data_IF_499659938954
#
_entry.id   IF_499659938954
#
_cell.length_a   1.000
_cell.length_b   1.000
_cell.length_c   1.000
_cell.angle_alpha   90.00
_cell.angle_beta   90.00
_cell.angle_gamma   90.00
#
_symmetry.space_group_name_H-M   'P 1'
#
loop_
_entity.id
_entity.type
_entity.pdbx_description
1 polymer ?
#
# COMPACT_ATOMS: atom_id res chain seq x y z
N UNK A 1 7.84 22.39 -14.34
CA UNK A 1 9.61 21.57 -13.68
C UNK A 1 9.43 21.61 -12.40
N UNK A 2 9.60 20.74 -11.53
CA UNK A 2 9.93 21.31 -10.39
C UNK A 2 11.15 20.82 -9.68
N UNK A 3 11.99 21.12 -9.49
CA UNK A 3 13.62 21.16 -9.14
C UNK A 3 13.34 20.67 -8.08
N UNK A 4 13.60 19.33 -7.12
CA UNK A 4 13.81 18.71 -5.77
C UNK A 4 15.26 19.74 -5.68
N UNK A 5 15.65 20.43 -4.93
CA UNK A 5 17.07 20.77 -4.62
C UNK A 5 17.41 20.22 -3.36
N UNK A 6 17.86 18.72 -3.08
CA UNK A 6 18.37 18.40 -1.69
C UNK A 6 19.69 19.44 -1.46
N UNK A 7 19.48 20.25 -0.46
CA UNK A 7 20.44 21.20 -0.05
C UNK A 7 19.84 20.26 2.04
N UNK A 8 20.95 20.51 2.39
CA UNK A 8 21.36 20.31 4.11
C UNK A 8 20.34 20.45 4.73
N UNK A 9 19.15 21.60 4.39
CA UNK A 9 18.05 22.13 4.94
C UNK A 9 16.44 21.66 4.79
N UNK A 10 16.59 20.92 3.63
CA UNK A 10 15.07 20.16 3.81
C UNK A 10 14.65 20.41 2.78
N UNK A 11 13.60 18.92 2.31
CA UNK A 11 13.00 18.77 0.84
C UNK A 11 12.24 20.01 0.84
N UNK A 12 11.94 20.22 -0.51
CA UNK A 12 10.72 21.05 -1.13
C UNK A 12 9.54 20.42 -1.73
N UNK A 13 8.90 20.67 -2.36
CA UNK A 13 7.61 20.12 -3.14
C UNK A 13 6.08 21.49 -3.63
N UNK A 14 6.07 20.97 -4.65
CA UNK A 14 4.79 21.64 -4.80
C UNK A 14 3.14 20.54 -4.67
N UNK A 15 2.07 21.74 -3.88
CA UNK A 15 0.99 20.52 -3.93
C UNK A 15 0.01 21.87 -4.31
N UNK A 16 -0.85 21.29 -4.87
CA UNK A 16 -1.96 22.99 -5.37
C UNK A 16 -1.60 24.59 -5.48
N UNK A 17 -0.42 24.13 -6.59
CA UNK A 17 0.00 25.60 -6.62
C UNK A 17 0.77 26.27 -5.27
N UNK A 18 1.05 25.25 -4.22
CA UNK A 18 1.60 25.79 -3.07
C UNK A 18 2.70 25.61 -3.15
N UNK A 19 4.07 25.98 -2.45
CA UNK A 19 5.38 25.16 -2.09
C UNK A 19 5.48 25.30 -0.80
N UNK A 20 5.80 24.63 -0.09
CA UNK A 20 6.40 23.41 1.01
C UNK A 20 7.75 23.16 0.44
N UNK A 21 7.94 23.58 2.20
CA UNK A 21 9.07 22.92 3.01
C UNK A 21 9.19 21.71 3.92
N UNK A 22 9.90 20.86 3.96
CA UNK A 22 9.93 19.70 4.88
C UNK A 22 11.13 19.47 6.14
N UNK A 23 10.99 20.02 6.91
CA UNK A 23 12.07 19.73 7.93
C UNK A 23 11.91 18.80 9.04
N UNK A 24 12.78 17.97 9.72
CA UNK A 24 13.00 16.82 10.03
C UNK A 24 13.36 17.66 11.85
N UNK A 25 12.57 17.22 12.56
CA UNK A 25 12.27 17.63 13.76
C UNK A 25 12.76 16.50 14.71
N UNK A 26 13.37 16.79 16.02
CA UNK A 26 13.90 16.02 16.82
C UNK A 26 12.81 15.14 18.03
N UNK A 27 11.87 16.63 17.96
CA UNK A 27 10.98 15.91 18.78
C UNK A 27 9.68 15.81 18.10
N UNK A 28 8.97 14.89 17.89
CA UNK A 28 7.82 14.11 17.15
C UNK A 28 6.64 14.63 17.46
N UNK A 29 6.12 14.91 16.34
CA UNK A 29 4.56 16.11 16.74
C UNK A 29 3.83 14.63 16.73
N UNK A 30 2.36 14.93 17.57
CA UNK A 30 1.51 13.98 16.92
C UNK A 30 0.49 14.16 15.93
N UNK A 31 0.16 13.72 14.81
CA UNK A 31 -0.41 13.75 14.24
C UNK A 31 -1.80 12.83 13.84
N UNK A 32 -2.42 13.39 13.29
CA UNK A 32 -4.25 12.26 12.69
C UNK A 32 -4.64 12.47 11.61
N UNK A 33 -4.98 12.02 10.80
CA UNK A 33 -5.44 11.53 9.41
C UNK A 33 -6.91 10.68 9.52
N UNK A 34 -8.04 10.92 8.84
CA UNK A 34 -9.18 10.96 9.37
C UNK A 34 -10.00 11.48 7.52
N UNK A 35 -10.52 10.40 7.60
CA UNK A 35 -10.81 9.79 5.61
C UNK A 35 -11.90 11.08 5.69
N UNK A 36 -13.13 11.86 6.77
CA UNK A 36 -13.74 12.37 6.35
C UNK A 36 -13.65 13.96 6.53
N UNK A 37 -12.36 14.36 7.20
CA UNK A 37 -11.55 15.79 6.90
C UNK A 37 -10.66 16.06 6.17
N UNK A 38 -9.74 14.85 5.55
CA UNK A 38 -9.32 14.41 3.96
C UNK A 38 -9.51 15.30 2.83
N UNK A 39 -8.62 16.25 2.77
CA UNK A 39 -8.93 17.05 1.52
C UNK A 39 -8.48 16.73 0.24
N UNK A 40 -7.78 15.92 0.13
CA UNK A 40 -6.53 15.24 -1.24
C UNK A 40 -7.07 14.00 -1.69
N UNK A 41 -7.87 13.15 -0.51
CA UNK A 41 -8.13 11.49 -1.03
C UNK A 41 -7.01 11.12 -1.46
N UNK A 42 -6.00 10.76 -0.39
CA UNK A 42 -4.62 10.34 -0.94
C UNK A 42 -4.67 8.46 -1.25
N UNK A 43 -6.29 8.46 -1.31
CA UNK A 43 -6.46 6.48 -1.58
C UNK A 43 -6.81 6.14 -2.74
N UNK A 44 -5.72 5.38 -3.50
CA UNK A 44 -6.17 4.65 -4.32
C UNK A 44 -6.43 3.24 -4.78
N UNK A 45 -6.87 2.69 -5.36
CA UNK A 45 -7.60 0.93 -5.52
C UNK A 45 -6.57 0.59 -6.85
N UNK A 46 -6.41 -0.57 -7.43
CA UNK A 46 -6.57 -1.11 -8.51
C UNK A 46 -7.42 -2.15 -8.68
N UNK A 47 -7.99 -1.87 -9.83
CA UNK A 47 -9.05 -3.33 -10.59
C UNK A 47 -7.97 -3.85 -11.39
N UNK A 48 -8.12 -5.20 -10.99
CA UNK A 48 -7.53 -6.60 -12.12
C UNK A 48 -8.45 -6.93 -13.38
N UNK A 49 -9.23 -5.66 -14.60
CA UNK A 49 -9.60 -6.21 -14.98
C UNK A 49 -9.35 -7.19 -16.13
N UNK A 50 -7.98 -7.26 -16.44
CA UNK A 50 -7.91 -7.48 -18.27
C UNK A 50 -7.47 -9.39 -17.93
N UNK A 51 -7.84 -10.00 -16.33
CA UNK A 51 -7.04 -11.17 -16.05
C UNK A 51 -5.76 -11.56 -16.44
N UNK A 52 -5.29 -10.40 -16.20
CA UNK A 52 -3.70 -10.55 -16.93
C UNK A 52 -2.80 -10.20 -15.36
N UNK A 53 -1.76 -10.90 -15.34
CA UNK A 53 -0.45 -10.40 -14.01
C UNK A 53 0.29 -9.52 -14.93
N UNK A 54 -0.25 -8.08 -14.88
CA UNK A 54 0.23 -7.33 -15.37
C UNK A 54 0.79 -5.52 -14.90
N UNK A 55 0.65 -4.52 -15.56
CA UNK A 55 0.86 -3.49 -14.45
C UNK A 55 -0.63 -3.09 -13.86
N UNK A 56 -0.82 -2.41 -13.12
CA UNK A 56 -1.75 -2.14 -12.51
C UNK A 56 -2.34 -1.09 -12.82
N UNK A 57 -3.23 -0.41 -12.89
CA UNK A 57 -4.26 0.80 -13.52
C UNK A 57 -4.75 0.99 -12.03
N UNK A 58 -3.72 1.98 -11.28
CA UNK A 58 -4.28 2.89 -10.45
C UNK A 58 -5.64 3.90 -10.86
N UNK A 59 -6.55 3.54 -9.73
CA UNK A 59 -7.87 4.19 -9.82
C UNK A 59 -8.08 4.95 -8.78
N UNK A 60 -8.61 6.28 -8.50
CA UNK A 60 -8.95 6.73 -7.26
C UNK A 60 -9.73 5.61 -6.55
N UNK A 61 -9.75 5.19 -5.06
CA UNK A 61 -10.10 4.76 -4.60
C UNK A 61 -11.46 5.15 -4.26
N UNK A 62 -12.23 6.08 -4.74
CA UNK A 62 -13.15 6.92 -4.63
C UNK A 62 -14.09 6.89 -5.71
N UNK A 63 -15.23 6.13 -6.21
CA UNK A 63 -16.68 6.33 -6.18
C UNK A 63 -17.35 7.54 -5.25
N UNK A 64 -17.27 8.93 -5.84
CA UNK A 64 -18.07 9.58 -4.96
C UNK A 64 -19.80 8.85 -5.33
N UNK A 65 -19.70 8.40 -3.98
CA UNK A 65 -20.57 8.84 -3.56
C UNK A 65 -21.03 9.10 -2.02
N UNK A 66 -21.04 10.49 -1.59
CA UNK A 66 -21.14 11.00 -0.10
C UNK A 66 -23.04 9.89 -0.40
N UNK A 67 -22.74 9.39 0.92
CA UNK A 67 -24.05 9.04 1.26
C UNK A 67 -25.42 10.22 1.62
N UNK A 68 -26.01 10.28 1.38
CA UNK A 68 -27.72 11.25 1.90
C UNK A 68 -26.87 11.92 3.26
N UNK A 69 -25.91 11.63 3.85
CA UNK A 69 -25.70 12.49 4.75
C UNK A 69 -23.84 13.29 4.66
N UNK A 70 -23.32 13.31 3.29
CA UNK A 70 -22.79 13.54 2.79
C UNK A 70 -20.81 12.95 3.32
N UNK A 71 -21.21 11.65 4.19
CA UNK A 71 -20.15 10.93 4.31
C UNK A 71 -19.51 10.41 3.42
N UNK A 72 -18.19 10.24 2.87
CA UNK A 72 -17.34 9.64 2.06
C UNK A 72 -16.90 8.28 2.37
N UNK A 73 -16.60 7.74 1.62
CA UNK A 73 -16.24 6.15 2.06
C UNK A 73 -15.11 5.86 0.41
N UNK A 74 -13.99 4.71 1.14
CA UNK A 74 -13.01 4.02 -0.37
C UNK A 74 -14.01 2.39 0.16
N UNK A 75 -13.50 2.40 -1.37
CA UNK A 75 -14.27 1.17 -2.07
C UNK A 75 -13.44 0.16 -2.83
N UNK A 76 -13.03 -0.53 -3.25
CA UNK A 76 -12.34 -1.28 -3.86
C UNK A 76 -12.89 -2.27 -4.45
N UNK A 77 -13.21 -3.53 -5.93
CA UNK A 77 -13.69 -4.52 -6.08
C UNK A 77 -12.51 -5.32 -7.14
N UNK A 78 -12.54 -6.23 -6.36
CA UNK A 78 -12.04 -7.43 -6.79
C UNK A 78 -12.61 -8.03 -8.62
N UNK A 79 -11.66 -8.64 -8.80
CA UNK A 79 -10.48 -9.08 -8.19
C UNK A 79 -9.58 -8.12 -8.98
N UNK A 80 -8.59 -7.87 -7.96
CA UNK A 80 -7.77 -6.90 -7.45
C UNK A 80 -6.05 -7.00 -8.49
N UNK A 81 -5.60 -6.00 -8.34
CA UNK A 81 -3.96 -5.82 -9.10
C UNK A 81 -3.32 -6.46 -8.94
N UNK A 82 -2.76 -7.58 -9.40
CA UNK A 82 -1.68 -8.68 -9.08
C UNK A 82 -0.39 -7.75 -8.59
N UNK A 83 0.12 -7.81 -7.90
CA UNK A 83 1.89 -7.59 -7.93
C UNK A 83 2.56 -8.65 -7.40
N UNK A 84 3.41 -9.28 -8.51
CA UNK A 84 4.30 -10.00 -8.64
C UNK A 84 5.92 -9.95 -8.04
N UNK A 85 6.08 -8.40 -7.63
CA UNK A 85 7.28 -7.99 -7.10
C UNK A 85 7.97 -8.99 -6.04
N UNK A 86 7.22 -9.63 -5.67
CA UNK A 86 7.49 -10.36 -3.93
C UNK A 86 7.19 -11.86 -4.42
N UNK A 87 7.33 -12.05 -5.55
CA UNK A 87 6.74 -13.51 -5.91
C UNK A 87 8.28 -14.33 -5.34
N UNK A 88 7.74 -16.15 -5.57
CA UNK A 88 9.33 -16.65 -4.69
C UNK A 88 10.74 -16.43 -5.44
N UNK A 89 11.45 -15.86 -4.69
CA UNK A 89 11.71 -16.43 -3.46
C UNK A 89 11.15 -15.99 -2.56
N UNK A 90 10.85 -14.33 -2.95
CA UNK A 90 9.94 -13.96 -2.10
C UNK A 90 8.79 -14.19 -1.05
N UNK A 91 8.38 -13.72 -0.53
CA UNK A 91 6.76 -14.19 0.27
C UNK A 91 5.16 -14.64 -0.45
N UNK A 92 5.53 -14.14 -1.70
CA UNK A 92 4.50 -14.56 -2.87
C UNK A 92 3.75 -13.59 -3.91
N UNK A 93 3.06 -14.03 -4.27
CA UNK A 93 2.26 -12.84 -4.86
C UNK A 93 1.07 -12.21 -3.78
N UNK A 94 1.15 -10.94 -4.32
CA UNK A 94 0.18 -10.29 -3.27
C UNK A 94 -0.82 -9.68 -4.71
N UNK A 95 -1.78 -9.03 -3.78
CA UNK A 95 -2.95 -7.71 -4.44
C UNK A 95 -3.24 -6.50 -3.81
N UNK A 96 -2.89 -5.23 -4.38
CA UNK A 96 -3.27 -4.51 -3.74
C UNK A 96 -4.62 -3.88 -3.94
N UNK A 97 -5.21 -3.75 -2.31
CA UNK A 97 -6.41 -3.69 -2.24
C UNK A 97 -6.75 -1.94 -1.94
N UNK A 98 -6.16 -1.11 -1.07
CA UNK A 98 -5.48 0.31 -0.99
C UNK A 98 -4.22 0.74 -0.63
N UNK A 99 -3.95 2.08 -1.60
CA UNK A 99 -2.65 2.09 -1.26
C UNK A 99 -2.74 4.13 -1.22
N UNK A 100 -1.82 4.75 -0.36
CA UNK A 100 -1.48 5.99 -0.59
C UNK A 100 -0.43 6.33 -0.53
N UNK A 101 0.12 7.34 -1.30
CA UNK A 101 1.32 8.02 -0.46
C UNK A 101 1.78 8.72 0.60
N UNK A 102 2.97 8.31 0.89
CA UNK A 102 3.22 8.93 2.12
C UNK A 102 3.86 9.76 1.83
N UNK A 103 4.78 10.53 0.71
CA UNK A 103 5.79 11.26 0.63
C UNK A 103 5.21 12.03 -0.69
N UNK A 104 5.86 13.30 -0.94
CA UNK A 104 5.70 13.49 -2.52
C UNK A 104 6.32 13.08 -3.47
N UNK A 105 5.62 12.40 -4.25
CA UNK A 105 6.43 11.95 -5.50
C UNK A 105 6.81 12.86 -6.73
N UNK A 106 7.65 12.86 -7.30
CA UNK A 106 8.14 13.61 -8.39
C UNK A 106 7.10 13.55 -9.67
N UNK A 107 6.84 12.20 -10.09
CA UNK A 107 6.20 11.24 -11.05
C UNK A 107 4.53 11.74 -10.42
N UNK A 108 4.17 11.65 -9.74
CA UNK A 108 2.60 11.41 -9.34
C UNK A 108 2.19 12.76 -7.99
N UNK A 109 2.61 13.77 -7.99
CA UNK A 109 2.39 14.90 -6.87
C UNK A 109 0.94 15.23 -7.01
N UNK A 110 -0.01 15.25 -7.90
CA UNK A 110 -0.68 16.03 -8.14
C UNK A 110 -2.21 14.71 -8.04
N UNK A 111 -2.20 13.78 -7.92
CA UNK A 111 -3.46 12.76 -7.53
C UNK A 111 -2.84 11.73 -6.29
N UNK A 112 -2.50 12.07 -5.34
CA UNK A 112 -2.01 10.79 -4.07
C UNK A 112 -1.92 11.29 -2.61
N UNK A 113 -1.47 12.34 -2.90
CA UNK A 113 -0.79 13.13 -1.24
C UNK A 113 -1.43 13.99 -0.71
N UNK A 114 -1.32 13.77 0.94
CA UNK A 114 -2.02 14.29 1.59
C UNK A 114 -1.30 14.43 3.01
N UNK A 115 -1.13 16.02 3.01
CA UNK A 115 -0.15 16.63 4.12
C UNK A 115 -0.86 16.52 5.51
N UNK A 116 -2.35 15.80 5.89
CA UNK A 116 -2.56 15.09 7.22
C UNK A 116 -2.22 13.54 7.12
N UNK A 117 -1.50 13.30 6.25
CA UNK A 117 -1.00 12.00 5.79
C UNK A 117 0.21 11.93 5.04
N UNK A 118 1.27 12.44 6.32
CA UNK A 118 2.49 12.07 5.29
C UNK A 118 3.59 12.19 6.09
N UNK A 119 4.70 11.52 6.26
CA UNK A 119 5.86 10.71 6.80
C UNK A 119 5.56 10.29 7.88
N UNK A 120 4.74 9.08 8.43
CA UNK A 120 3.98 8.25 9.72
C UNK A 120 5.55 8.09 10.34
N UNK A 121 5.81 8.16 11.76
CA UNK A 121 6.25 6.80 12.49
C UNK A 121 5.47 5.91 12.14
N UNK A 122 5.64 4.41 12.09
CA UNK A 122 5.17 3.46 11.86
C UNK A 122 5.23 2.73 13.77
N UNK A 123 5.91 3.07 14.56
CA UNK A 123 6.00 3.10 16.02
C UNK A 123 4.95 3.48 16.40
N UNK A 124 4.14 2.96 17.19
CA UNK A 124 2.84 2.94 18.20
C UNK A 124 1.49 3.16 17.77
N UNK A 125 1.37 3.37 16.09
CA UNK A 125 0.87 3.97 15.49
C UNK A 125 -0.66 3.19 15.50
N UNK A 126 -1.74 3.92 15.43
CA UNK A 126 -3.24 3.08 15.63
C UNK A 126 -4.02 3.30 14.29
N UNK A 127 -4.54 2.54 13.79
CA UNK A 127 -5.22 2.80 12.18
C UNK A 127 -6.96 1.76 13.11
N UNK A 128 -7.78 2.73 12.97
CA UNK A 128 -8.88 2.51 13.27
C UNK A 128 -10.05 2.61 12.03
N UNK A 129 -11.18 2.24 12.42
CA UNK A 129 -12.69 2.37 11.52
C UNK A 129 -13.72 1.41 11.15
N UNK A 130 -14.44 1.28 10.22
CA UNK A 130 -15.62 0.94 9.97
C UNK A 130 -15.17 0.39 8.61
N UNK A 131 -15.21 -0.79 8.87
CA UNK A 131 -14.95 -1.96 7.99
C UNK A 131 -16.38 -2.48 6.90
N UNK A 132 -16.37 -2.61 5.94
CA UNK A 132 -17.46 -3.63 5.20
C UNK A 132 -17.19 -4.66 4.19
N UNK A 133 -17.35 -6.25 4.10
CA UNK A 133 -17.21 -6.60 2.84
C UNK A 133 -18.27 -7.16 2.29
N UNK A 134 -18.91 -7.09 1.13
CA UNK A 134 -19.90 -7.38 0.39
C UNK A 134 -19.29 -8.68 -1.13
N UNK A 135 -20.02 -10.08 -1.03
CA UNK A 135 -19.79 -10.94 -1.54
C UNK A 135 -18.01 -11.52 -1.52
N UNK A 136 -17.09 -11.60 -0.33
CA UNK A 136 -15.62 -11.86 -0.30
C UNK A 136 -15.72 -12.93 -0.31
N UNK A 137 -14.73 -13.12 -1.25
CA UNK A 137 -14.24 -14.66 -0.89
C UNK A 137 -12.86 -14.50 -1.17
N UNK A 138 -11.91 -14.96 0.07
CA UNK A 138 -10.34 -14.42 0.11
C UNK A 138 -9.26 -15.51 -0.76
N UNK A 139 -9.90 -16.60 -0.69
CA UNK A 139 -9.30 -17.95 -1.47
C UNK A 139 -7.94 -18.10 -0.72
N UNK A 140 -7.97 -17.89 0.64
CA UNK A 140 -6.93 -18.29 1.51
C UNK A 140 -6.04 -16.96 1.53
N UNK A 141 -6.06 -15.96 1.03
CA UNK A 141 -5.94 -14.98 1.26
C UNK A 141 -5.75 -14.28 2.66
N UNK A 142 -4.93 -13.18 3.61
CA UNK A 142 -5.11 -12.78 4.41
C UNK A 142 -5.03 -11.22 4.23
N UNK A 143 -6.03 -10.52 4.43
CA UNK A 143 -6.36 -8.86 3.99
C UNK A 143 -6.19 -8.26 5.62
N UNK A 144 -4.72 -7.56 5.50
CA UNK A 144 -3.72 -6.99 6.08
C UNK A 144 -3.38 -5.35 5.65
N UNK A 145 -2.77 -5.28 7.18
CA UNK A 145 -2.09 -3.42 6.49
C UNK A 145 -0.59 -4.04 6.04
N UNK A 146 -0.10 -2.97 5.17
CA UNK A 146 0.88 -3.19 4.67
C UNK A 146 1.65 -2.10 4.29
N UNK A 147 3.07 -1.90 4.56
CA UNK A 147 4.01 -0.64 3.93
C UNK A 147 5.42 -0.73 3.57
N UNK A 148 5.59 0.39 2.28
CA UNK A 148 6.81 0.43 1.80
C UNK A 148 8.05 1.01 2.16
N UNK A 149 9.04 0.81 2.92
CA UNK A 149 9.83 1.75 3.00
C UNK A 149 11.15 1.93 1.88
N UNK A 150 12.16 2.73 2.37
CA UNK A 150 13.41 2.40 1.52
C UNK A 150 14.91 2.24 2.48
N UNK A 151 15.39 1.27 2.89
CA UNK A 151 16.08 0.77 3.92
C UNK A 151 17.71 1.35 3.07
N UNK A 152 18.40 2.38 4.05
CA UNK A 152 19.88 2.76 3.02
C UNK A 152 20.97 1.90 4.03
N UNK A 153 20.64 1.17 4.95
CA UNK A 153 21.03 0.07 5.15
C UNK A 153 21.38 -1.32 4.20
N UNK A 154 20.54 -1.14 3.50
CA UNK A 154 20.52 -2.64 2.46
C UNK A 154 20.59 -1.79 0.84
N UNK A 155 20.17 -0.49 1.02
CA UNK A 155 20.22 0.49 -0.20
C UNK A 155 18.75 0.25 -1.66
N UNK A 156 17.71 -0.67 -0.63
CA UNK A 156 16.88 -0.90 -1.41
C UNK A 156 15.61 -0.79 -0.97
N UNK A 157 14.40 -0.80 -1.52
CA UNK A 157 13.34 -1.16 -0.98
C UNK A 157 12.19 -1.76 -0.27
N UNK A 158 11.82 -2.14 1.32
CA UNK A 158 11.77 -3.12 1.63
C UNK A 158 10.37 -2.87 2.10
N UNK A 159 9.37 -4.10 2.16
CA UNK A 159 7.88 -4.43 2.11
C UNK A 159 7.74 -4.85 2.88
N UNK A 160 6.66 -4.28 3.95
CA UNK A 160 5.84 -5.24 5.30
C UNK A 160 4.55 -5.69 5.29
N UNK A 161 4.19 -6.93 5.75
CA UNK A 161 2.73 -7.17 5.85
C UNK A 161 2.53 -7.14 7.59
N UNK A 162 1.58 -6.85 7.71
CA UNK A 162 0.77 -6.93 9.58
C UNK A 162 0.36 -8.03 9.64
N UNK A 163 0.97 -9.21 9.50
CA UNK A 163 -0.02 -10.82 9.62
C UNK A 163 -0.27 -11.18 10.66
N UNK A 164 -0.13 -10.50 11.60
CA UNK A 164 0.08 -10.61 12.95
C UNK A 164 -1.96 -9.89 13.64
N UNK A 165 -2.04 -9.20 12.62
CA UNK A 165 -3.49 -8.35 12.90
C UNK A 165 -4.40 -8.32 11.91
N UNK A 166 -4.84 -9.65 10.93
CA UNK A 166 -5.87 -9.52 10.01
C UNK A 166 -6.98 -9.42 10.01
N UNK A 167 -7.52 -8.87 8.93
CA UNK A 167 -8.93 -8.19 8.61
C UNK A 167 -10.09 -9.05 8.22
N UNK A 168 -9.85 -10.02 8.15
CA UNK A 168 -10.80 -11.20 7.79
C UNK A 168 -11.89 -11.13 7.72
N UNK A 169 -11.97 -11.39 9.41
CA UNK A 169 -13.17 -11.95 10.19
C UNK A 169 -14.01 -10.40 10.14
N UNK A 170 -13.70 -9.53 9.94
CA UNK A 170 -14.38 -7.84 10.13
C UNK A 170 -15.02 -7.75 8.50
N UNK A 171 -14.49 -8.71 7.63
CA UNK A 171 -14.90 -8.51 6.22
C UNK A 171 -15.52 -9.66 5.68
N UNK A 172 -15.68 -10.59 5.86
CA UNK A 172 -16.64 -11.78 5.42
C UNK A 172 -18.00 -12.14 5.90
N UNK A 173 -18.42 -11.76 6.61
CA UNK A 173 -19.96 -11.68 7.54
C UNK A 173 -20.94 -10.40 7.07
N UNK A 174 -20.46 -9.14 5.79
CA UNK A 174 -21.31 -9.15 5.01
C UNK A 174 -21.63 -7.82 5.87
N UNK A 175 -21.53 -7.16 6.94
CA UNK A 175 -22.24 -6.37 8.26
C UNK A 175 -21.51 -5.47 7.94
N UNK A 176 -21.31 -4.32 8.33
CA UNK A 176 -20.28 -3.03 9.21
C UNK A 176 -19.90 -3.45 10.33
N UNK A 177 -18.12 -3.45 10.36
CA UNK A 177 -17.57 -3.98 11.23
C UNK A 177 -16.45 -3.25 11.88
N UNK A 178 -16.29 -2.80 13.18
CA UNK A 178 -15.35 -1.90 13.90
C UNK A 178 -14.21 -2.55 13.47
N UNK A 179 -12.71 -1.74 13.90
CA UNK A 179 -11.99 -2.26 13.30
C UNK A 179 -10.51 -1.17 14.55
N UNK A 180 -9.65 -1.97 14.76
CA UNK A 180 -8.30 -1.04 15.36
C UNK A 180 -7.03 -2.30 15.38
N UNK A 181 -6.11 -1.45 14.55
CA UNK A 181 -5.12 -2.43 14.34
C UNK A 181 -3.70 -1.42 15.15
N UNK A 182 -2.98 -2.09 15.60
CA UNK A 182 -1.77 -1.31 16.33
C UNK A 182 -0.73 -1.63 15.63
N UNK A 183 -0.44 -0.64 14.81
CA UNK A 183 1.46 -0.50 13.95
C UNK A 183 2.41 -0.59 15.11
N UNK A 184 2.97 -1.29 15.18
CA UNK A 184 4.12 -1.14 15.54
C UNK A 184 5.43 -1.91 15.14
N UNK A 185 6.59 -1.05 14.83
CA UNK A 185 7.37 -1.46 13.79
C UNK A 185 8.60 -2.24 14.81
N UNK A 186 8.57 -2.63 16.47
CA UNK A 186 9.51 -3.05 17.00
C UNK A 186 9.21 -4.19 17.52
N UNK A 187 7.70 -4.65 17.15
CA UNK A 187 7.37 -5.78 17.50
C UNK A 187 7.22 -7.00 16.30
N UNK A 188 8.59 -7.47 15.87
CA UNK A 188 9.06 -8.29 14.82
C UNK A 188 7.87 -9.54 14.48
N UNK A 189 7.47 -10.25 15.21
CA UNK A 189 6.39 -11.08 15.13
C UNK A 189 5.24 -11.12 14.60
N UNK A 190 4.50 -9.71 14.84
CA UNK A 190 3.43 -9.12 13.76
C UNK A 190 3.60 -8.96 12.06
N UNK A 191 5.11 -9.31 12.04
CA UNK A 191 5.09 -8.54 10.49
C UNK A 191 6.11 -9.91 9.66
N UNK A 192 5.66 -9.42 8.41
CA UNK A 192 6.53 -10.23 7.59
C UNK A 192 6.82 -9.10 6.25
N UNK A 193 8.33 -9.57 6.45
CA UNK A 193 9.13 -8.99 4.69
C UNK A 193 8.65 -9.17 3.83
N UNK A 194 8.01 -8.93 2.54
CA UNK A 194 8.21 -9.51 1.50
C UNK A 194 8.89 -10.41 0.51
N UNK A 195 10.12 -9.53 0.60
CA UNK A 195 11.67 -9.82 -0.12
C UNK A 195 11.48 -9.31 -1.05
N UNK A 196 11.70 -10.13 -2.19
CA UNK A 196 11.44 -9.84 -3.91
C UNK A 196 11.81 -11.10 -4.72
N UNK A 197 10.97 -11.01 -6.00
CA UNK A 197 11.78 -12.55 -6.60
C UNK A 197 13.01 -11.71 -7.25
N UNK A 198 13.82 -12.92 -7.97
CA UNK A 198 14.98 -12.58 -8.46
C UNK A 198 15.08 -11.27 -9.32
N UNK A 199 14.30 -10.83 -10.73
CA UNK A 199 14.15 -9.83 -11.33
C UNK A 199 14.32 -8.52 -10.72
N UNK A 200 13.44 -8.90 -9.56
CA UNK A 200 13.52 -7.24 -9.09
C UNK A 200 14.45 -7.50 -7.88
N UNK A 201 14.88 -8.20 -7.20
CA UNK A 201 16.05 -8.79 -6.50
C UNK A 201 17.04 -7.07 -6.14
N UNK A 202 17.44 -6.30 -7.27
CA UNK A 202 18.47 -5.37 -7.63
C UNK A 202 17.52 -3.71 -6.90
N UNK A 203 15.91 -3.98 -6.78
CA UNK A 203 15.07 -2.81 -6.25
C UNK A 203 14.57 -3.20 -4.72
N UNK A 204 13.87 -4.81 -4.88
CA UNK A 204 13.57 -4.88 -3.22
C UNK A 204 14.17 -5.79 -2.37
N UNK A 205 14.23 -5.77 -1.30
CA UNK A 205 15.15 -6.52 0.02
C UNK A 205 14.38 -7.45 0.94
N UNK A 206 15.14 -7.67 1.47
CA UNK A 206 14.52 -8.43 3.23
C UNK A 206 15.21 -7.86 3.93
N UNK A 207 14.39 -7.26 5.33
CA UNK A 207 15.43 -7.08 6.47
C UNK A 207 13.88 -6.92 7.34
N UNK A 208 14.42 -7.44 8.46
CA UNK A 208 13.74 -7.70 9.91
C UNK A 208 13.31 -5.97 9.99
N UNK A 209 11.63 -6.14 10.67
CA UNK A 209 11.14 -4.74 10.67
C UNK A 209 11.82 -4.00 11.43
N UNK A 210 12.41 -4.20 12.80
CA UNK A 210 13.00 -3.72 13.91
C UNK A 210 14.84 -3.17 13.46
N UNK A 211 14.84 -3.49 12.17
CA UNK A 211 16.31 -3.23 11.97
C UNK A 211 15.89 -1.94 10.48
N UNK A 212 14.84 -0.94 10.64
CA UNK A 212 14.31 -0.77 9.05
C UNK A 212 14.60 1.09 9.89
N UNK A 213 15.11 1.69 8.95
CA UNK A 213 14.77 3.13 9.11
C UNK A 213 13.38 3.83 9.19
N UNK A 214 12.89 4.49 10.31
CA UNK A 214 11.66 4.58 10.21
C UNK A 214 11.28 6.09 9.78
N UNK A 215 11.95 6.45 9.15
CA UNK A 215 12.21 8.12 8.48
C UNK A 215 11.97 8.11 7.15
N UNK A 216 11.46 6.48 6.36
CA UNK A 216 11.64 6.53 4.97
C UNK A 216 10.52 5.59 4.82
N UNK A 217 9.31 5.76 5.20
CA UNK A 217 8.06 5.22 4.55
C UNK A 217 7.60 5.47 3.36
N UNK A 218 7.38 5.38 2.16
CA UNK A 218 7.09 5.81 0.88
C UNK A 218 5.68 5.48 0.50
N UNK A 219 5.10 4.56 1.15
CA UNK A 219 3.69 4.29 0.62
C UNK A 219 3.14 3.19 1.31
N UNK A 220 1.66 3.04 2.16
CA UNK A 220 1.71 2.13 2.76
C UNK A 220 -0.33 2.00 2.66
N UNK A 221 -0.67 0.51 3.11
CA UNK A 221 -2.42 0.76 2.56
C UNK A 221 -2.78 -0.65 3.22
N UNK A 222 -3.11 -1.30 2.36
CA UNK A 222 -4.17 -2.79 2.60
C UNK A 222 -4.04 -3.40 1.57
N UNK A 223 -3.17 -4.83 1.84
CA UNK A 223 -3.53 -5.85 0.80
C UNK A 223 -3.78 -7.36 1.23
N UNK A 224 -3.68 -7.71 -0.39
CA UNK A 224 -4.15 -9.50 0.42
C UNK A 224 -2.88 -10.48 0.08
N UNK A 225 -2.62 -10.95 0.67
CA UNK A 225 -1.29 -11.72 0.84
C UNK A 225 -1.41 -13.25 1.89
N UNK A 226 -0.47 -14.28 1.14
CA UNK A 226 -0.28 -14.85 0.01
C UNK A 226 -1.59 -14.76 -1.08
N UNK A 227 -1.68 -14.44 -2.51
CA UNK A 227 -2.44 -15.05 -3.71
C UNK A 227 -2.23 -16.27 -4.10
N UNK A 228 -2.64 -17.08 -4.60
CA UNK A 228 -2.62 -18.63 -5.43
C UNK A 228 -2.60 -17.68 -6.80
N UNK A 229 -1.54 -17.08 -7.98
CA UNK A 229 -1.57 -16.82 -9.00
C UNK A 229 -1.21 -18.17 -10.04
N UNK A 230 -1.42 -18.82 -10.66
CA UNK A 230 -1.15 -19.64 -11.66
C UNK A 230 -1.89 -19.05 -13.30
N UNK A 231 -0.92 -19.10 -14.17
CA UNK A 231 -1.25 -19.16 -15.45
C UNK A 231 -2.47 -20.00 -16.02
N UNK A 232 -3.52 -19.64 -17.31
CA UNK A 232 -4.40 -20.65 -17.48
C UNK A 232 -3.70 -22.07 -18.08
N UNK A 233 -2.77 -21.85 -18.90
CA UNK A 233 -2.15 -22.66 -18.81
C UNK A 233 -0.84 -23.68 -18.00
N UNK A 234 -0.43 -23.57 -17.49
CA UNK A 234 0.84 -24.19 -16.65
C UNK A 234 0.85 -25.52 -16.93
N UNK A 235 -0.04 -26.56 -16.83
CA UNK A 235 -0.16 -27.89 -17.29
C UNK A 235 0.21 -28.22 -18.48
N UNK A 236 -0.14 -27.58 -19.46
CA UNK A 236 0.87 -28.11 -20.63
C UNK A 236 1.87 -27.69 -21.16
N UNK A 237 2.79 -26.13 -20.01
CA UNK A 237 4.41 -26.01 -20.34
C UNK A 237 5.00 -26.90 -19.53
N UNK A 238 4.72 -28.03 -18.63
CA UNK A 238 5.44 -28.66 -17.95
C UNK A 238 6.07 -29.79 -18.36
N UNK A 239 5.68 -29.57 -20.10
CA UNK A 239 5.99 -31.08 -21.02
C UNK A 239 7.11 -30.93 -21.86
N UNK A 240 7.52 -29.54 -22.07
CA UNK A 240 8.37 -29.21 -23.15
C UNK A 240 9.98 -28.07 -23.63
N UNK A 241 9.74 -27.58 -22.20
CA UNK A 241 11.10 -26.28 -21.67
C UNK A 241 10.52 -26.17 -20.57
N UNK A 242 11.64 -25.68 -19.42
CA UNK A 242 11.23 -24.58 -18.11
C UNK A 242 11.27 -23.19 -18.58
N UNK A 243 9.69 -23.03 -19.40
CA UNK A 243 9.69 -21.61 -19.01
C UNK A 243 9.99 -21.06 -17.69
N UNK A 244 11.15 -20.27 -17.76
CA UNK A 244 11.48 -19.61 -16.74
C UNK A 244 10.00 -18.32 -16.37
N UNK A 245 8.68 -18.27 -15.96
CA UNK A 245 7.88 -17.68 -15.78
C UNK A 245 8.24 -16.48 -14.72
N UNK A 246 9.14 -16.89 -14.31
CA UNK A 246 9.87 -16.10 -13.58
C UNK A 246 10.88 -15.08 -13.75
N UNK A 247 12.20 -15.19 -15.12
CA UNK A 247 12.35 -14.73 -15.47
C UNK A 247 11.87 -14.11 -16.43
N UNK A 248 11.35 -13.92 -16.90
CA UNK A 248 10.55 -13.07 -17.84
C UNK A 248 9.59 -12.22 -17.31
N UNK A 249 10.26 -11.16 -16.68
CA UNK A 249 10.08 -10.18 -16.14
C UNK A 249 8.52 -9.78 -15.09
N UNK A 250 8.76 -9.62 -13.26
CA UNK A 250 7.38 -9.25 -12.87
C UNK A 250 6.70 -8.32 -13.56
N UNK A 251 6.92 -7.76 -14.51
CA UNK A 251 6.01 -7.02 -15.85
C UNK A 251 5.56 -7.43 -17.16
N UNK A 252 5.81 -9.10 -17.25
CA UNK A 252 5.48 -10.07 -18.68
C UNK A 252 4.13 -10.28 -17.59
N UNK A 253 3.12 -9.88 -18.86
CA UNK A 253 1.81 -9.85 -19.06
C UNK A 253 1.25 -11.29 -19.08
N UNK A 254 0.66 -11.96 -18.27
CA UNK A 254 0.26 -13.44 -18.37
C UNK A 254 -1.13 -13.70 -18.25
N UNK A 255 -1.84 -14.58 -18.90
CA UNK A 255 -3.82 -14.79 -18.75
C UNK A 255 -3.47 -16.16 -17.01
N UNK A 256 -4.44 -15.21 -16.02
CA UNK A 256 -4.44 -16.24 -14.92
C UNK A 256 -5.43 -16.89 -14.89
N UNK A 257 -5.64 -17.82 -14.06
CA UNK A 257 -6.54 -18.73 -13.15
C UNK A 257 -7.25 -17.96 -12.14
N UNK A 258 -8.49 -16.92 -12.60
CA UNK A 258 -9.10 -15.88 -12.24
C UNK A 258 -9.91 -16.46 -11.06
N UNK A 259 -10.63 -18.01 -11.02
CA UNK A 259 -11.17 -18.48 -10.05
C UNK A 259 -10.50 -18.28 -8.34
N UNK A 260 -8.79 -18.77 -8.98
CA UNK A 260 -8.12 -18.85 -7.88
C UNK A 260 -7.99 -17.49 -7.26
N UNK A 261 -8.16 -16.48 -7.95
CA UNK A 261 -7.62 -15.07 -7.03
C UNK A 261 -9.02 -14.75 -6.05
N UNK A 262 -8.63 -14.05 -4.66
CA UNK A 262 -9.74 -13.10 -4.34
C UNK A 262 -10.42 -12.43 -4.93
N UNK A 263 -11.85 -11.90 -4.58
CA UNK A 263 -12.91 -11.29 -5.33
C UNK A 263 -13.69 -10.67 -4.22
N UNK A 264 -14.50 -10.25 -4.62
CA UNK A 264 -15.67 -9.37 -4.08
C UNK A 264 -15.04 -7.48 -3.93
N UNK A 265 -16.06 -7.19 -2.67
CA UNK A 265 -16.03 -5.64 -2.75
C UNK A 265 -15.68 -5.35 -1.10
N UNK A 266 -14.58 -4.67 -1.27
CA UNK A 266 -14.08 -4.36 0.49
C UNK A 266 -14.69 -2.79 0.67
N UNK A 267 -14.86 -2.31 1.21
CA UNK A 267 -15.49 -0.61 1.83
C UNK A 267 -14.65 -0.39 2.99
N UNK A 268 -14.36 1.18 3.15
CA UNK A 268 -13.59 2.00 4.24
C UNK A 268 -14.79 2.61 4.75
N UNK A 269 -15.75 2.81 5.55
CA UNK A 269 -17.07 4.11 6.04
C UNK A 269 -16.57 4.74 6.68
N UNK A 270 -15.45 4.17 7.82
CA UNK A 270 -14.71 5.32 8.97
C UNK A 270 -13.31 4.83 8.63
N UNK A 271 -12.06 5.86 8.31
CA UNK A 271 -10.58 5.34 8.82
C UNK A 271 -10.14 6.40 9.26
N UNK A 272 -9.30 6.49 10.40
CA UNK A 272 -8.33 7.37 10.93
C UNK A 272 -7.25 6.51 11.48
N UNK A 273 -6.37 7.20 11.63
CA UNK A 273 -4.77 7.03 11.80
C UNK A 273 -4.20 7.85 12.26
N UNK A 274 -3.87 7.80 13.60
CA UNK A 274 -2.90 8.40 14.72
C UNK A 274 -1.57 7.73 14.72
N UNK A 275 -0.79 8.86 14.77
CA UNK A 275 0.60 8.65 14.70
C UNK A 275 1.32 9.60 14.69
N UNK A 276 2.51 9.69 15.38
CA UNK A 276 4.04 10.48 15.37
C UNK A 276 4.63 10.61 14.23
N UNK A 277 5.11 12.12 13.69
CA UNK A 277 6.07 12.14 12.73
C UNK A 277 7.17 13.14 13.33
N UNK A 278 8.07 13.01 12.69
CA UNK A 278 9.65 13.54 12.79
C UNK A 278 9.79 14.65 12.29
N UNK A 279 8.94 15.09 10.93
CA UNK A 279 8.54 15.71 9.91
C UNK A 279 7.65 17.06 10.30
N UNK A 280 8.16 18.21 10.06
CA UNK A 280 6.99 19.48 10.08
C UNK A 280 6.95 19.64 8.46
N UNK A 281 5.78 20.54 8.14
CA UNK A 281 5.38 20.91 6.58
C UNK A 281 5.44 22.05 7.25
N UNK A 282 5.97 23.20 6.39
CA UNK A 282 5.60 24.48 6.36
C UNK A 282 5.60 24.91 4.99
N UNK A 283 4.35 25.87 4.69
CA UNK A 283 3.72 26.48 3.68
C UNK A 283 5.14 27.75 3.14
N UNK A 284 5.75 28.07 2.18
CA UNK A 284 6.82 28.86 2.08
C UNK A 284 6.20 29.64 0.91
N UNK A 285 5.27 29.69 0.60
CA UNK A 285 4.35 31.00 -0.12
C UNK A 285 3.85 30.08 -1.72
N UNK A 286 3.57 30.74 -2.47
CA UNK A 286 2.52 30.10 -4.12
C UNK A 286 4.21 29.66 -4.98
N UNK A 287 3.43 28.61 -5.97
CA UNK A 287 4.42 28.21 -6.71
C UNK A 287 4.90 29.12 -7.88
#
# INVERSE_FOLDING_TARGET
MTNIVNDQTGYRFILDGKAYAVKRSDIPVRKKYNLNASRGFPWMTYTGNDRIAGNGYPLPALYSKEDTLGRRFLFSVGPWWIDANHSSPGYGFLSLVFHCLLRPDQKDQHMCFDLSLCYPDMRNMKIRGKIRGHNVDLKGADFVFWFQCYSKKIEKKVNYALTGQTLNDKILDGKINEFELRVDAENNDDWVCLGSCLDKSSIYGNLPIGKIDLDTPINMGFILIPIDVRPIWSEEYLTTLPINLIKESAQSMWPVKTNLLPEGTIAFYELEIDYYSHYQIFHIGSA
#
